data_IF_056604869748
#
_entry.id   IF_056604869748
#
_cell.length_a   1.000
_cell.length_b   1.000
_cell.length_c   1.000
_cell.angle_alpha   90.00
_cell.angle_beta   90.00
_cell.angle_gamma   90.00
#
_symmetry.space_group_name_H-M   'P 1'
#
loop_
_entity.id
_entity.type
_entity.pdbx_description
1 polymer ?
#
# COMPACT_ATOMS: atom_id res chain seq x y z
N UNK A 1 29.90 -34.55 -1.87
CA UNK A 1 29.84 -32.67 -1.50
C UNK A 1 28.46 -32.49 -1.49
N UNK A 2 27.16 -32.56 -2.47
CA UNK A 2 26.03 -32.43 -2.80
C UNK A 2 25.59 -33.00 -0.94
N UNK A 3 25.86 -34.22 -0.80
CA UNK A 3 25.13 -34.98 0.69
C UNK A 3 25.89 -33.98 1.48
N UNK A 4 26.78 -32.76 1.93
CA UNK A 4 27.37 -32.65 2.72
C UNK A 4 26.99 -31.13 2.89
N UNK A 5 26.39 -30.13 1.27
CA UNK A 5 26.24 -29.25 1.29
C UNK A 5 24.65 -29.52 1.63
N UNK A 6 23.99 -30.59 1.59
CA UNK A 6 22.67 -30.78 2.21
C UNK A 6 22.58 -31.24 3.77
N UNK A 7 23.29 -31.33 4.11
CA UNK A 7 23.56 -31.74 5.77
C UNK A 7 24.09 -30.05 6.25
N UNK A 8 24.56 -29.53 5.62
CA UNK A 8 25.17 -27.55 6.32
C UNK A 8 23.60 -27.22 6.17
N UNK A 9 23.24 -27.07 4.64
CA UNK A 9 22.10 -26.23 4.59
C UNK A 9 20.73 -26.66 5.54
N UNK A 10 20.53 -28.21 5.97
CA UNK A 10 19.78 -28.40 7.13
C UNK A 10 19.67 -28.18 8.36
N UNK A 11 21.45 -27.92 8.80
CA UNK A 11 21.79 -27.44 10.04
C UNK A 11 21.52 -25.94 10.16
N UNK A 12 21.63 -25.37 8.97
CA UNK A 12 21.39 -23.63 8.64
C UNK A 12 19.74 -23.62 8.88
N UNK A 13 19.01 -23.91 8.64
CA UNK A 13 17.68 -23.84 8.35
C UNK A 13 17.57 -24.16 9.89
N UNK A 14 17.91 -25.21 10.87
CA UNK A 14 17.25 -25.20 12.24
C UNK A 14 17.88 -24.01 12.99
N UNK A 15 19.13 -23.41 12.97
CA UNK A 15 19.74 -21.98 13.31
C UNK A 15 18.72 -21.02 12.87
N UNK A 16 18.24 -20.95 11.72
CA UNK A 16 17.51 -19.78 11.69
C UNK A 16 15.65 -19.87 12.25
N UNK A 17 15.30 -21.51 12.39
CA UNK A 17 14.13 -21.92 13.48
C UNK A 17 14.71 -21.21 14.57
N UNK A 18 15.33 -21.47 14.95
CA UNK A 18 15.48 -21.52 16.85
C UNK A 18 15.90 -20.04 16.42
N UNK A 19 16.06 -19.05 16.07
CA UNK A 19 15.92 -17.46 16.20
C UNK A 19 14.79 -16.92 16.54
N UNK A 20 13.63 -17.60 16.01
CA UNK A 20 12.39 -17.56 16.34
C UNK A 20 12.15 -18.07 17.77
N UNK A 21 12.26 -19.06 18.47
CA UNK A 21 12.25 -19.67 19.24
C UNK A 21 13.10 -19.93 20.73
N UNK A 22 13.79 -19.09 20.41
CA UNK A 22 15.09 -18.99 21.57
C UNK A 22 15.43 -17.52 21.62
N UNK A 23 15.05 -16.85 20.90
CA UNK A 23 15.86 -15.22 20.82
C UNK A 23 15.25 -14.69 21.87
N UNK A 24 15.43 -13.82 22.77
CA UNK A 24 15.32 -12.82 22.66
C UNK A 24 14.63 -11.78 22.24
N UNK A 25 13.32 -11.19 22.76
CA UNK A 25 12.82 -10.38 21.88
C UNK A 25 13.32 -8.91 21.25
N UNK A 26 14.36 -8.69 22.40
CA UNK A 26 15.34 -7.80 21.74
C UNK A 26 16.20 -8.52 20.89
N UNK A 27 16.79 -9.06 20.53
CA UNK A 27 17.95 -9.84 19.71
C UNK A 27 16.74 -10.31 18.06
N UNK A 28 15.32 -10.50 18.31
CA UNK A 28 14.46 -10.32 17.05
C UNK A 28 14.23 -9.22 16.16
N UNK A 29 14.07 -8.23 17.34
CA UNK A 29 13.74 -6.84 16.75
C UNK A 29 14.95 -5.98 16.33
N UNK A 30 16.00 -6.31 16.76
CA UNK A 30 17.68 -5.59 16.63
C UNK A 30 18.52 -6.37 15.45
N UNK A 31 17.88 -7.70 15.64
CA UNK A 31 19.26 -8.46 15.14
C UNK A 31 18.98 -9.71 14.21
N UNK A 32 17.33 -9.77 14.02
CA UNK A 32 17.23 -10.96 13.42
C UNK A 32 17.88 -10.58 11.70
N UNK A 33 17.96 -9.84 11.01
CA UNK A 33 18.70 -9.60 9.94
C UNK A 33 19.95 -10.37 9.86
N UNK A 34 20.91 -10.11 11.35
CA UNK A 34 22.58 -10.19 11.76
C UNK A 34 22.77 -11.55 11.51
N UNK A 35 21.93 -11.83 12.84
CA UNK A 35 21.55 -13.49 13.11
C UNK A 35 21.48 -14.37 11.54
N UNK A 36 20.71 -14.14 10.93
CA UNK A 36 20.20 -14.58 9.62
C UNK A 36 21.74 -14.42 8.71
N UNK A 37 22.11 -13.33 8.82
CA UNK A 37 23.07 -13.48 7.61
C UNK A 37 24.58 -13.72 8.15
N UNK A 38 24.75 -13.78 9.23
CA UNK A 38 25.57 -14.90 10.70
C UNK A 38 25.65 -16.19 9.46
N UNK A 39 24.26 -16.84 9.31
CA UNK A 39 23.96 -18.29 9.26
C UNK A 39 24.18 -18.45 7.69
N UNK A 40 24.37 -17.45 6.81
CA UNK A 40 24.99 -17.10 5.72
C UNK A 40 26.15 -17.37 5.17
N UNK A 41 26.50 -16.34 6.02
CA UNK A 41 28.40 -16.52 5.81
C UNK A 41 28.67 -17.21 5.95
N UNK A 42 28.28 -18.06 7.39
CA UNK A 42 29.57 -19.28 8.11
C UNK A 42 28.80 -20.69 7.15
N UNK A 43 27.56 -20.63 6.42
CA UNK A 43 27.20 -22.13 5.36
C UNK A 43 28.31 -21.14 4.04
N UNK A 44 28.14 -19.94 3.36
CA UNK A 44 28.66 -19.57 2.42
C UNK A 44 30.59 -19.88 2.70
N UNK A 45 31.42 -19.28 3.79
CA UNK A 45 32.65 -19.76 4.53
C UNK A 45 33.40 -21.16 3.94
N UNK A 46 32.39 -22.06 4.15
CA UNK A 46 32.65 -23.85 3.98
C UNK A 46 32.82 -23.99 2.33
N UNK A 47 32.57 -23.12 1.71
CA UNK A 47 32.71 -23.75 0.24
C UNK A 47 34.04 -23.79 -0.24
N UNK A 48 34.67 -24.29 -1.19
CA UNK A 48 35.76 -24.55 -1.73
C UNK A 48 35.34 -23.77 -2.77
N UNK A 49 36.15 -22.92 -3.89
CA UNK A 49 36.08 -22.26 -4.47
C UNK A 49 35.53 -23.24 -5.97
N UNK A 50 36.05 -24.49 -6.07
CA UNK A 50 35.54 -25.26 -6.99
C UNK A 50 34.38 -25.86 -6.97
N UNK A 51 33.81 -25.82 -5.39
CA UNK A 51 32.48 -26.39 -5.27
C UNK A 51 31.48 -24.84 -5.76
N UNK A 52 31.90 -24.12 -5.53
CA UNK A 52 31.52 -22.11 -5.94
C UNK A 52 30.66 -22.46 -7.52
N UNK A 53 32.19 -22.97 -8.19
CA UNK A 53 32.20 -23.27 -9.83
C UNK A 53 31.13 -24.02 -10.34
N UNK A 54 31.17 -25.26 -9.29
CA UNK A 54 30.33 -26.70 -9.86
C UNK A 54 28.77 -26.72 -9.46
N UNK A 55 28.31 -25.95 -8.17
CA UNK A 55 26.79 -25.91 -7.38
C UNK A 55 26.72 -24.54 -7.29
N UNK A 56 27.09 -23.82 -7.78
CA UNK A 56 26.60 -21.98 -7.48
C UNK A 56 25.17 -21.54 -7.59
N UNK A 57 24.58 -22.35 -8.41
CA UNK A 57 23.33 -22.40 -8.28
C UNK A 57 22.45 -23.22 -7.86
N UNK A 58 23.12 -24.20 -7.44
CA UNK A 58 22.31 -24.94 -6.31
C UNK A 58 22.57 -24.00 -4.94
N UNK A 59 23.56 -23.59 -4.84
CA UNK A 59 24.04 -22.73 -3.24
C UNK A 59 22.92 -21.67 -3.65
N UNK A 60 22.60 -21.05 -4.25
CA UNK A 60 22.03 -19.83 -4.85
C UNK A 60 20.17 -20.17 -4.68
N UNK A 61 20.12 -21.51 -5.05
CA UNK A 61 18.26 -21.63 -4.51
C UNK A 61 18.68 -22.14 -3.31
N UNK A 62 19.50 -23.03 -2.42
CA UNK A 62 19.00 -22.98 -1.14
C UNK A 62 18.94 -22.01 0.05
N UNK A 63 20.12 -21.03 -0.50
CA UNK A 63 19.82 -19.57 0.17
C UNK A 63 18.26 -18.91 0.09
N UNK A 64 17.70 -19.17 -0.85
CA UNK A 64 16.15 -18.63 -1.25
C UNK A 64 15.58 -19.30 -0.32
N UNK A 65 15.25 -21.06 -0.13
CA UNK A 65 14.83 -21.55 0.94
C UNK A 65 15.13 -21.05 2.42
N UNK A 66 16.50 -20.45 2.89
CA UNK A 66 16.79 -19.91 4.21
C UNK A 66 15.91 -18.72 4.21
N UNK A 67 15.95 -17.50 3.22
CA UNK A 67 15.30 -16.61 2.92
C UNK A 67 14.13 -16.24 2.91
N UNK A 68 13.31 -17.36 2.94
CA UNK A 68 12.13 -17.96 2.66
C UNK A 68 11.20 -18.53 4.11
N UNK A 69 12.08 -19.16 4.73
CA UNK A 69 11.68 -19.58 6.15
C UNK A 69 12.26 -18.15 6.88
N UNK A 70 13.05 -17.53 6.91
CA UNK A 70 13.30 -16.14 7.59
C UNK A 70 12.29 -15.60 7.11
N UNK A 71 11.46 -15.07 5.93
CA UNK A 71 10.17 -14.70 5.79
C UNK A 71 8.99 -14.92 6.88
N UNK A 72 9.27 -16.12 6.47
CA UNK A 72 7.92 -17.13 7.66
C UNK A 72 8.11 -16.80 9.11
N UNK A 73 9.52 -16.20 9.63
CA UNK A 73 9.29 -16.59 10.83
C UNK A 73 8.74 -15.08 11.12
N UNK A 74 9.21 -13.77 10.44
CA UNK A 74 8.61 -12.63 10.73
C UNK A 74 7.39 -12.67 10.21
N UNK A 75 7.00 -13.38 9.43
CA UNK A 75 5.03 -13.21 9.01
C UNK A 75 4.77 -13.56 10.46
N UNK A 76 5.36 -14.64 11.08
CA UNK A 76 4.46 -15.35 12.30
C UNK A 76 4.77 -14.48 13.50
N UNK A 77 5.47 -13.39 13.26
CA UNK A 77 6.45 -12.34 14.39
C UNK A 77 5.33 -11.39 14.24
N UNK A 78 4.50 -10.98 12.96
CA UNK A 78 3.41 -9.82 13.24
C UNK A 78 2.42 -10.39 13.77
N UNK A 79 1.53 -9.39 14.51
CA UNK A 79 0.30 -9.60 14.78
C UNK A 79 -0.96 -10.55 13.91
N UNK A 80 -1.36 -11.29 14.28
CA UNK A 80 -2.69 -12.34 13.86
C UNK A 80 -3.81 -11.82 14.73
N UNK A 81 -4.90 -11.28 13.83
CA UNK A 81 -6.28 -11.49 13.86
C UNK A 81 -6.54 -12.52 14.86
N UNK A 82 -7.33 -12.37 15.75
CA UNK A 82 -7.37 -13.79 17.00
C UNK A 82 -8.05 -15.28 16.53
N UNK A 83 -8.92 -14.93 15.53
CA UNK A 83 -9.18 -16.28 14.87
C UNK A 83 -8.33 -17.49 14.16
N UNK A 84 -7.44 -17.31 14.09
CA UNK A 84 -5.98 -18.15 13.33
C UNK A 84 -5.76 -18.88 14.88
N UNK A 85 -5.64 -18.84 16.02
CA UNK A 85 -5.04 -19.44 17.11
C UNK A 85 -5.84 -20.56 17.80
N UNK A 86 -7.32 -20.90 16.68
CA UNK A 86 -7.59 -22.59 16.83
C UNK A 86 -7.22 -23.76 16.11
N UNK A 87 -6.59 -23.33 14.93
CA UNK A 87 -5.84 -24.37 14.13
C UNK A 87 -4.28 -24.30 13.82
N UNK A 88 -3.74 -24.51 14.84
CA UNK A 88 -2.67 -25.75 14.95
C UNK A 88 -1.72 -25.17 14.66
N UNK A 89 -0.53 -24.99 15.30
CA UNK A 89 1.42 -24.62 15.58
C UNK A 89 2.07 -24.78 16.81
N UNK A 90 2.58 -26.22 16.95
CA UNK A 90 3.20 -26.83 17.83
C UNK A 90 4.70 -25.33 17.91
N UNK A 91 4.55 -24.99 17.00
CA UNK A 91 6.03 -23.56 16.87
C UNK A 91 5.16 -22.19 17.36
N UNK A 92 5.10 -22.07 18.57
CA UNK A 92 5.16 -21.22 19.02
C UNK A 92 6.27 -20.62 18.80
N UNK A 93 6.01 -18.97 18.08
CA UNK A 93 7.06 -18.01 18.65
C UNK A 93 7.00 -17.52 20.08
N UNK A 94 8.11 -17.26 20.81
CA UNK A 94 8.46 -16.36 21.86
C UNK A 94 8.08 -15.13 21.85
N UNK A 95 8.00 -14.54 20.87
CA UNK A 95 8.11 -12.78 20.75
C UNK A 95 6.87 -12.68 19.41
N UNK A 96 6.42 -11.34 19.58
CA UNK A 96 5.04 -10.92 18.83
C UNK A 96 5.23 -9.58 18.63
N UNK A 97 5.82 -8.47 17.64
CA UNK A 97 6.01 -7.57 17.38
C UNK A 97 4.18 -7.03 17.29
N UNK A 98 3.84 -6.18 18.68
CA UNK A 98 2.45 -5.90 18.77
C UNK A 98 2.40 -4.79 18.54
N UNK A 99 3.39 -3.25 18.40
CA UNK A 99 3.70 -1.86 17.98
C UNK A 99 3.86 -1.50 16.82
N UNK A 100 3.67 -0.78 15.85
CA UNK A 100 3.76 -0.27 14.18
C UNK A 100 5.40 -0.32 14.49
N UNK A 101 6.12 0.38 15.19
CA UNK A 101 7.33 0.37 15.17
C UNK A 101 8.21 -0.85 15.04
N UNK A 102 7.69 -2.02 15.97
CA UNK A 102 8.14 -3.08 15.90
C UNK A 102 8.07 -3.94 14.58
N UNK A 103 6.35 -4.15 14.18
CA UNK A 103 6.12 -4.27 12.87
C UNK A 103 7.15 -3.80 11.74
N UNK A 104 7.39 -2.53 12.07
CA UNK A 104 8.07 -1.86 10.60
C UNK A 104 9.51 -2.04 10.67
N UNK A 105 9.95 -2.81 12.02
CA UNK A 105 11.52 -2.70 12.80
C UNK A 105 11.88 -4.28 11.48
N UNK A 106 11.12 -5.12 11.72
CA UNK A 106 10.92 -6.40 11.32
C UNK A 106 10.40 -6.32 9.56
N UNK A 107 10.15 -5.37 9.16
CA UNK A 107 9.96 -5.41 7.71
C UNK A 107 11.23 -4.61 7.34
N UNK A 108 11.58 -3.78 7.92
CA UNK A 108 12.89 -2.59 7.99
C UNK A 108 14.35 -3.83 7.54
N UNK A 109 14.24 -4.97 8.62
CA UNK A 109 15.49 -6.19 8.75
C UNK A 109 15.20 -6.74 7.64
N UNK A 110 14.12 -6.97 7.01
CA UNK A 110 13.75 -7.90 5.53
C UNK A 110 14.35 -7.70 4.86
N UNK A 111 13.90 -6.04 4.26
CA UNK A 111 14.47 -5.25 3.21
C UNK A 111 15.75 -5.16 3.22
N UNK A 112 16.46 -5.34 4.15
CA UNK A 112 18.20 -4.56 4.51
C UNK A 112 18.76 -5.90 3.77
N UNK A 113 17.88 -6.97 4.14
CA UNK A 113 18.45 -8.47 3.95
C UNK A 113 18.66 -8.59 2.67
N UNK A 114 17.00 -8.42 2.03
CA UNK A 114 17.31 -8.79 0.47
C UNK A 114 17.68 -7.71 -0.43
N UNK A 115 17.62 -6.56 -0.04
CA UNK A 115 18.01 -5.77 -1.28
C UNK A 115 19.86 -5.51 -0.97
N UNK A 116 20.27 -5.33 -0.17
CA UNK A 116 21.78 -5.21 0.33
C UNK A 116 22.65 -6.04 0.22
N UNK A 117 22.21 -6.63 1.96
CA UNK A 117 23.47 -7.71 2.80
C UNK A 117 23.34 -8.87 2.03
N UNK A 118 22.49 -9.53 1.52
CA UNK A 118 22.94 -11.17 0.81
C UNK A 118 23.14 -10.61 -0.65
N UNK A 119 22.57 -9.57 -1.60
CA UNK A 119 22.74 -9.52 -2.92
C UNK A 119 24.54 -9.00 -3.06
N UNK A 120 25.28 -8.31 -2.06
CA UNK A 120 26.59 -8.15 -1.45
C UNK A 120 27.19 -9.08 -0.95
N UNK A 121 26.85 -10.07 -0.39
CA UNK A 121 27.53 -11.16 0.34
C UNK A 121 27.45 -11.97 -0.97
N UNK A 122 26.37 -12.58 -1.71
CA UNK A 122 26.62 -13.32 -3.07
C UNK A 122 27.22 -12.58 -3.43
N UNK A 123 27.40 -11.65 -4.42
CA UNK A 123 28.44 -11.06 -5.18
C UNK A 123 29.56 -11.03 -4.27
N UNK A 124 30.03 -10.56 -3.75
CA UNK A 124 31.54 -10.82 -3.01
C UNK A 124 32.08 -12.26 -3.61
N UNK A 125 31.24 -13.67 -2.32
CA UNK A 125 31.46 -15.26 -2.31
C UNK A 125 31.53 -15.48 -4.26
N UNK A 126 30.60 -15.00 -5.15
CA UNK A 126 31.04 -15.52 -7.02
C UNK A 126 31.68 -14.80 -7.46
N UNK A 127 32.14 -13.15 -6.89
CA UNK A 127 33.01 -12.16 -7.95
C UNK A 127 34.66 -12.46 -7.76
N UNK A 128 34.43 -13.12 -6.50
CA UNK A 128 36.22 -13.62 -6.20
C UNK A 128 36.65 -14.53 -6.92
N UNK A 129 35.95 -15.22 -8.09
CA UNK A 129 36.32 -16.18 -9.38
C UNK A 129 36.16 -15.87 -10.21
N UNK A 130 35.59 -14.63 -10.57
CA UNK A 130 35.73 -14.28 -11.91
C UNK A 130 36.87 -13.71 -12.82
N UNK A 131 37.77 -13.05 -12.09
CA UNK A 131 39.51 -12.87 -12.29
C UNK A 131 39.94 -14.08 -13.20
N UNK A 132 39.31 -15.27 -13.99
CA UNK A 132 40.09 -16.04 -14.58
C UNK A 132 39.31 -16.67 -15.38
N UNK A 133 37.93 -16.45 -16.09
CA UNK A 133 37.15 -17.05 -17.20
C UNK A 133 36.61 -16.13 -18.13
N UNK A 134 36.18 -15.74 -18.99
CA UNK A 134 35.64 -14.78 -20.32
C UNK A 134 33.81 -15.31 -20.04
N UNK A 135 33.26 -14.80 -21.26
CA UNK A 135 31.92 -13.89 -21.12
C UNK A 135 30.61 -14.47 -20.41
N UNK A 136 30.82 -14.46 -18.94
CA UNK A 136 29.88 -13.52 -18.57
C UNK A 136 28.08 -13.60 -19.11
N UNK A 137 27.57 -14.48 -19.80
CA UNK A 137 26.38 -14.28 -19.95
C UNK A 137 25.10 -15.37 -19.02
N UNK A 138 25.27 -16.00 -18.39
CA UNK A 138 24.68 -16.99 -17.81
C UNK A 138 24.57 -16.83 -16.42
N UNK A 139 25.43 -16.21 -15.62
CA UNK A 139 25.31 -16.31 -14.33
C UNK A 139 24.24 -15.05 -13.81
N UNK A 140 24.61 -13.83 -15.26
CA UNK A 140 23.74 -12.76 -14.94
C UNK A 140 21.95 -12.96 -14.69
N UNK A 141 21.77 -13.80 -15.59
CA UNK A 141 20.28 -14.22 -15.85
C UNK A 141 19.68 -15.14 -14.47
N UNK A 142 20.53 -15.99 -13.97
CA UNK A 142 20.21 -16.54 -12.92
C UNK A 142 20.21 -15.58 -11.59
N UNK A 143 20.73 -14.83 -11.52
CA UNK A 143 21.60 -13.98 -10.11
C UNK A 143 19.95 -13.01 -10.50
N UNK A 144 19.67 -12.87 -11.71
CA UNK A 144 18.29 -11.64 -11.25
C UNK A 144 17.04 -12.40 -11.40
N UNK A 145 16.74 -13.75 -11.60
CA UNK A 145 16.03 -13.96 -11.32
C UNK A 145 16.04 -14.79 -9.83
N UNK A 146 17.24 -14.89 -9.77
CA UNK A 146 17.23 -15.14 -7.77
C UNK A 146 17.05 -13.87 -6.58
N UNK A 147 17.15 -12.77 -7.45
CA UNK A 147 16.40 -11.35 -6.97
C UNK A 147 15.28 -11.18 -7.59
N UNK A 148 14.52 -11.15 -7.98
CA UNK A 148 12.75 -11.82 -8.14
C UNK A 148 12.65 -12.73 -7.52
N UNK A 149 13.14 -13.66 -6.97
CA UNK A 149 12.60 -14.12 -6.25
C UNK A 149 12.39 -14.15 -4.53
N UNK A 150 13.43 -13.35 -4.06
CA UNK A 150 13.91 -12.66 -3.03
C UNK A 150 12.57 -11.47 -2.89
N UNK A 151 12.51 -10.79 -3.63
CA UNK A 151 11.29 -10.01 -4.10
C UNK A 151 9.90 -10.49 -3.59
N UNK A 152 9.60 -11.44 -4.39
CA UNK A 152 8.23 -12.05 -4.03
C UNK A 152 8.43 -12.65 -2.47
N UNK A 153 9.25 -12.94 -2.05
CA UNK A 153 9.37 -13.82 -0.45
C UNK A 153 8.68 -12.21 0.40
N UNK A 154 9.75 -11.24 0.01
CA UNK A 154 9.50 -9.90 0.71
C UNK A 154 8.01 -9.28 0.61
N UNK A 155 7.45 -9.46 -0.66
CA UNK A 155 5.72 -9.42 -0.72
C UNK A 155 5.10 -9.88 -0.01
N UNK A 156 5.03 -11.48 0.40
CA UNK A 156 4.33 -11.93 1.28
C UNK A 156 4.19 -11.32 2.65
N UNK A 157 5.63 -11.03 3.00
CA UNK A 157 5.51 -10.10 4.55
C UNK A 157 4.80 -9.24 4.54
N UNK A 158 5.34 -8.38 3.20
CA UNK A 158 4.21 -6.99 2.88
C UNK A 158 2.75 -7.05 3.23
N UNK A 159 2.51 -7.86 2.26
CA UNK A 159 0.86 -8.48 1.77
C UNK A 159 0.50 -9.20 3.42
N UNK A 160 1.17 -9.38 3.98
CA UNK A 160 0.56 -9.80 5.54
C UNK A 160 0.32 -8.79 6.32
N UNK A 161 1.26 -8.09 6.37
CA UNK A 161 1.55 -6.34 7.11
C UNK A 161 0.03 -5.93 6.82
N UNK A 162 -0.22 -5.53 5.58
CA UNK A 162 -0.99 -4.88 4.85
C UNK A 162 -2.45 -5.14 5.05
N UNK A 163 -2.72 -6.90 5.32
CA UNK A 163 -3.84 -7.47 5.52
C UNK A 163 -4.53 -6.85 6.99
N UNK A 164 -3.50 -7.41 7.28
CA UNK A 164 -3.74 -6.84 9.17
C UNK A 164 -3.76 -5.53 9.56
N UNK A 165 -3.05 -4.43 8.71
CA UNK A 165 -3.55 -3.21 9.14
C UNK A 165 -5.24 -3.20 8.54
N UNK A 166 -5.67 -3.65 6.98
CA UNK A 166 -7.00 -3.33 6.69
C UNK A 166 -7.81 -4.15 7.92
N UNK A 167 -7.53 -5.12 8.08
CA UNK A 167 -8.47 -6.17 9.23
C UNK A 167 -8.75 -5.20 10.43
N UNK A 168 -7.72 -4.62 10.85
CA UNK A 168 -7.37 -3.83 12.19
C UNK A 168 -8.43 -2.52 11.67
N UNK A 169 -8.15 -2.00 10.74
CA UNK A 169 -9.28 -0.51 10.58
C UNK A 169 -10.27 -0.53 9.91
N UNK A 170 -10.85 -1.72 9.35
CA UNK A 170 -12.04 -1.72 8.76
C UNK A 170 -12.82 -2.66 10.26
N UNK A 171 -12.20 -3.68 10.89
CA UNK A 171 -13.37 -3.94 11.29
C UNK A 171 -12.81 -4.09 12.79
N UNK A 172 -11.79 -3.80 13.53
CA UNK A 172 -11.90 -3.30 14.90
C UNK A 172 -11.73 -2.05 15.46
N UNK A 173 -12.54 -1.33 14.49
CA UNK A 173 -12.98 0.09 15.07
C UNK A 173 -14.49 -0.15 15.50
N UNK A 174 -14.65 0.71 16.71
CA UNK A 174 -16.20 1.18 17.33
C UNK A 174 -16.93 2.27 17.15
N UNK A 175 -17.76 2.47 16.67
CA UNK A 175 -18.48 3.85 16.96
C UNK A 175 -18.57 4.36 15.35
N UNK A 176 -18.02 5.56 15.27
CA UNK A 176 -18.36 6.17 14.13
C UNK A 176 -17.21 6.16 12.77
N UNK A 177 -16.09 5.65 13.57
CA UNK A 177 -15.30 5.22 12.79
C UNK A 177 -15.12 3.63 11.77
N UNK A 178 -15.85 2.80 11.96
CA UNK A 178 -16.46 1.48 11.29
C UNK A 178 -16.64 2.08 9.39
N UNK A 179 -16.28 1.62 9.03
CA UNK A 179 -16.77 1.66 7.21
C UNK A 179 -18.43 0.65 7.34
N UNK A 180 -19.30 1.15 7.05
CA UNK A 180 -20.37 0.94 7.50
C UNK A 180 -21.33 1.37 5.91
N UNK A 181 -21.40 0.85 4.60
CA UNK A 181 -21.81 1.45 3.20
C UNK A 181 -23.67 2.27 3.82
N UNK A 182 -24.26 1.57 4.87
CA UNK A 182 -25.27 2.62 5.34
C UNK A 182 -24.87 3.99 5.67
N UNK A 183 -23.74 4.74 6.03
CA UNK A 183 -23.46 5.94 5.89
C UNK A 183 -23.48 7.04 4.53
N UNK A 184 -23.42 6.39 3.82
CA UNK A 184 -24.24 6.75 2.54
C UNK A 184 -26.05 6.63 2.19
N UNK A 185 -26.33 5.70 2.96
CA UNK A 185 -27.91 6.14 2.77
C UNK A 185 -28.70 7.53 3.47
N UNK A 186 -28.01 7.74 4.22
CA UNK A 186 -28.43 8.87 5.14
C UNK A 186 -28.08 10.80 4.38
N UNK A 187 -28.72 11.25 4.19
CA UNK A 187 -28.91 12.53 3.64
C UNK A 187 -29.86 13.47 4.01
N UNK A 188 -29.42 14.63 4.86
CA UNK A 188 -30.69 15.60 5.14
C UNK A 188 -31.29 16.17 3.39
N UNK A 189 -32.31 16.03 3.36
CA UNK A 189 -32.65 16.59 2.10
C UNK A 189 -32.40 17.67 1.29
N UNK A 190 -32.76 18.00 0.29
CA UNK A 190 -32.81 19.56 -0.08
C UNK A 190 -31.78 20.10 -0.81
N UNK A 191 -30.81 20.20 0.00
CA UNK A 191 -29.41 21.18 0.05
C UNK A 191 -28.25 20.73 -1.27
N UNK A 192 -28.76 21.04 -2.40
CA UNK A 192 -28.24 20.48 -4.06
C UNK A 192 -26.85 21.06 -4.07
N UNK A 193 -26.76 22.44 -3.24
CA UNK A 193 -25.69 23.30 -3.24
C UNK A 193 -24.55 22.78 -2.54
N UNK A 194 -23.72 22.11 -3.52
CA UNK A 194 -22.02 22.23 -3.25
C UNK A 194 -21.24 22.69 -1.93
N UNK A 195 -21.43 22.11 -0.80
CA UNK A 195 -21.00 22.45 0.79
C UNK A 195 -19.05 22.38 0.10
N UNK A 196 -18.58 24.16 0.14
CA UNK A 196 -17.58 24.45 0.10
C UNK A 196 -16.35 24.13 1.40
N UNK A 197 -16.71 23.47 2.44
CA UNK A 197 -16.36 22.92 3.74
C UNK A 197 -16.50 21.39 3.68
N UNK A 198 -17.27 20.75 3.11
CA UNK A 198 -17.25 19.19 2.40
C UNK A 198 -15.86 18.49 2.78
N UNK A 199 -16.45 17.58 3.77
CA UNK A 199 -15.27 16.83 4.86
C UNK A 199 -15.26 15.07 3.73
N UNK A 200 -14.11 14.27 3.25
CA UNK A 200 -14.46 13.03 3.31
C UNK A 200 -14.99 12.17 4.65
N UNK A 201 -15.90 11.31 4.33
CA UNK A 201 -16.62 10.74 5.79
C UNK A 201 -15.62 10.37 6.70
N UNK A 202 -15.91 10.22 7.83
CA UNK A 202 -14.95 10.04 9.29
C UNK A 202 -14.46 8.85 9.50
N UNK A 203 -14.80 7.86 8.57
CA UNK A 203 -13.53 6.31 8.33
C UNK A 203 -12.43 7.16 7.30
N UNK A 204 -12.71 7.60 6.22
CA UNK A 204 -11.64 8.00 5.50
C UNK A 204 -10.47 8.73 6.28
N UNK A 205 -11.30 9.99 7.17
CA UNK A 205 -10.24 10.72 8.02
C UNK A 205 -9.33 10.40 8.71
N UNK A 206 -10.10 9.17 10.08
CA UNK A 206 -9.85 8.31 10.44
C UNK A 206 -8.13 7.12 9.86
N UNK A 207 -8.78 6.83 8.79
CA UNK A 207 -7.51 6.25 7.81
C UNK A 207 -6.80 7.33 8.04
N UNK A 208 -6.72 8.39 6.94
CA UNK A 208 -5.77 9.32 6.88
C UNK A 208 -4.67 9.61 8.09
N UNK A 209 -5.55 9.36 9.72
CA UNK A 209 -5.10 9.94 10.24
C UNK A 209 -4.18 8.35 11.27
N UNK A 210 -4.49 7.75 10.58
CA UNK A 210 -3.78 6.46 11.13
C UNK A 210 -2.30 6.26 9.68
N UNK A 211 -2.80 6.75 9.02
CA UNK A 211 -1.71 6.64 7.45
C UNK A 211 -0.25 7.35 8.18
N UNK A 212 -0.95 8.75 8.77
CA UNK A 212 0.28 10.03 8.94
C UNK A 212 0.95 8.94 9.98
N UNK A 213 0.20 8.32 10.83
CA UNK A 213 0.84 8.03 12.26
C UNK A 213 1.89 6.97 12.00
N UNK A 214 1.33 6.45 10.75
CA UNK A 214 2.17 5.25 10.18
C UNK A 214 3.10 5.71 9.57
N UNK A 215 3.29 6.13 8.88
CA UNK A 215 4.36 7.55 7.84
C UNK A 215 5.30 7.96 8.94
N UNK A 216 4.92 8.75 10.24
CA UNK A 216 5.85 9.12 11.05
C UNK A 216 6.91 8.09 11.73
N UNK A 217 5.94 7.00 12.37
CA UNK A 217 6.87 5.69 12.93
C UNK A 217 7.33 5.57 11.70
N UNK A 218 7.75 5.13 10.15
CA UNK A 218 8.30 4.78 9.68
C UNK A 218 9.42 5.57 9.09
N UNK A 219 8.94 6.95 9.11
CA UNK A 219 10.37 7.97 9.48
C UNK A 219 11.08 7.67 10.12
N UNK A 220 10.80 7.36 11.51
CA UNK A 220 11.84 7.32 12.66
C UNK A 220 12.63 5.81 12.32
N UNK A 221 11.86 4.63 12.43
CA UNK A 221 12.37 3.15 12.58
C UNK A 221 13.29 2.82 10.84
N UNK A 222 12.54 3.61 9.95
CA UNK A 222 12.93 3.15 8.61
C UNK A 222 13.95 4.32 8.20
N UNK A 223 14.90 5.25 8.74
CA UNK A 223 15.67 5.78 8.62
C UNK A 223 16.61 5.38 7.32
N UNK A 224 16.63 6.48 6.25
CA UNK A 224 17.44 6.12 4.57
C UNK A 224 16.38 5.05 4.25
N UNK A 225 15.47 4.84 4.17
CA UNK A 225 14.59 3.85 3.16
C UNK A 225 13.58 4.04 3.00
N UNK A 226 13.74 5.29 2.52
CA UNK A 226 12.39 6.63 1.83
C UNK A 226 11.80 5.65 1.10
N UNK A 227 12.58 4.75 0.30
CA UNK A 227 11.36 3.72 -0.95
C UNK A 227 10.97 3.01 -0.29
N UNK A 228 11.28 2.13 0.96
CA UNK A 228 10.71 1.02 1.92
C UNK A 228 9.58 1.72 1.89
N UNK A 229 9.67 2.87 2.88
CA UNK A 229 8.46 3.65 3.38
C UNK A 229 7.23 3.89 2.44
N UNK A 230 7.55 4.51 0.97
CA UNK A 230 6.50 4.51 0.11
C UNK A 230 5.54 3.53 -0.40
N UNK A 231 7.27 2.67 -1.17
CA UNK A 231 6.55 1.21 -0.91
C UNK A 231 5.42 0.61 -0.60
N UNK A 232 5.59 0.68 1.02
CA UNK A 232 4.66 0.63 2.03
C UNK A 232 3.32 1.57 2.03
N UNK A 233 3.54 2.48 2.19
CA UNK A 233 2.20 3.21 2.19
C UNK A 233 1.79 3.13 0.89
N UNK A 234 2.10 2.90 -0.18
CA UNK A 234 1.38 2.85 -1.74
C UNK A 234 0.83 1.16 -1.26
N UNK A 235 1.65 0.43 -1.05
CA UNK A 235 0.81 -0.95 -0.77
C UNK A 235 -0.56 -0.99 0.19
N UNK A 236 -0.33 -0.23 1.36
CA UNK A 236 -1.04 -0.12 2.03
C UNK A 236 -2.46 0.09 1.84
N UNK A 237 -2.41 1.40 0.82
CA UNK A 237 -3.35 2.76 0.60
C UNK A 237 -4.28 1.55 -0.78
N UNK A 238 -3.53 0.58 -1.22
CA UNK A 238 -4.02 -0.10 -2.19
C UNK A 238 -4.52 -1.57 -2.16
N UNK A 239 -4.27 -1.70 -0.55
CA UNK A 239 -5.08 -2.88 -0.11
C UNK A 239 -6.40 -2.65 0.64
N UNK A 240 -6.63 -1.87 1.14
CA UNK A 240 -7.51 -0.60 1.49
C UNK A 240 -8.89 -0.61 0.26
N UNK A 241 -8.55 -0.51 -0.76
CA UNK A 241 -9.33 0.40 -1.78
C UNK A 241 -9.83 -1.00 -2.37
N UNK A 242 -8.58 -2.04 -2.46
CA UNK A 242 -9.20 -3.29 -3.22
C UNK A 242 -9.93 -3.81 -2.49
N UNK A 243 -9.92 -3.97 -1.16
CA UNK A 243 -10.94 -4.93 -0.14
C UNK A 243 -11.80 -3.96 -0.41
N UNK A 244 -11.98 -2.76 -0.47
CA UNK A 244 -13.78 -2.16 -0.67
C UNK A 244 -14.20 -2.33 -2.47
N UNK A 245 -13.18 -2.41 -2.88
CA UNK A 245 -13.74 -2.94 -3.99
C UNK A 245 -14.30 -4.05 -4.27
N UNK A 246 -14.17 -5.28 -3.62
CA UNK A 246 -14.09 -6.70 -3.48
C UNK A 246 -15.14 -6.89 -2.47
N UNK A 247 -15.27 -5.88 -1.64
CA UNK A 247 -16.05 -6.40 -0.48
C UNK A 247 -17.71 -6.91 -0.69
N UNK A 248 -18.54 -7.62 -0.98
CA UNK A 248 -19.75 -7.94 -1.23
C UNK A 248 -20.76 -7.54 -0.20
N UNK A 249 -20.49 -7.56 0.84
CA UNK A 249 -21.41 -7.03 2.31
C UNK A 249 -21.58 -5.56 1.91
N UNK A 250 -20.33 -4.90 2.10
CA UNK A 250 -20.62 -3.33 1.79
C UNK A 250 -21.42 -2.91 0.35
N UNK A 251 -21.31 -3.60 -0.54
CA UNK A 251 -22.27 -3.16 -2.29
C UNK A 251 -23.20 -3.99 -2.35
N UNK A 252 -23.96 -4.93 -1.61
CA UNK A 252 -25.08 -5.95 -1.11
C UNK A 252 -26.18 -3.89 -0.70
N UNK A 253 -25.91 -3.45 0.14
CA UNK A 253 -26.55 -2.65 0.56
C UNK A 253 -27.36 -1.28 -0.12
N UNK A 254 -26.71 -1.50 -1.33
CA UNK A 254 -26.73 -0.47 -2.71
C UNK A 254 -27.94 -1.01 -3.53
N UNK A 255 -28.02 -2.19 -3.40
CA UNK A 255 -28.29 -3.35 -4.50
C UNK A 255 -29.69 -3.62 -3.52
N UNK A 256 -29.99 -3.19 -3.12
CA UNK A 256 -30.91 -3.49 -1.53
C UNK A 256 -32.11 -3.12 -2.27
N UNK A 257 -33.51 -2.99 -2.99
CA UNK A 257 -34.10 -2.67 -2.83
C UNK A 257 -35.62 -2.04 -1.59
N UNK A 258 -34.97 -1.85 -0.97
CA UNK A 258 -35.92 -1.42 0.53
C UNK A 258 -34.90 -0.01 0.82
N UNK A 259 -33.80 0.19 0.43
CA UNK A 259 -32.85 1.65 0.81
C UNK A 259 -32.04 1.62 0.07
N UNK A 260 -32.27 3.11 -0.42
CA UNK A 260 -31.13 3.82 -1.86
C UNK A 260 -30.07 5.00 -1.37
N UNK A 261 -29.40 4.45 -2.29
CA UNK A 261 -28.43 5.52 -2.28
C UNK A 261 -28.92 6.79 -2.33
N UNK A 262 -28.79 7.79 -2.00
CA UNK A 262 -29.27 9.47 -2.19
C UNK A 262 -28.29 9.80 -3.01
N UNK A 263 -28.98 11.31 -4.22
CA UNK A 263 -27.79 12.22 -4.62
C UNK A 263 -26.41 12.52 -3.49
N UNK A 264 -26.48 12.69 -2.27
CA UNK A 264 -25.59 13.25 -1.34
C UNK A 264 -24.86 12.21 -0.69
N UNK A 265 -25.37 10.49 -0.87
CA UNK A 265 -24.66 9.61 -0.59
C UNK A 265 -23.34 9.28 -1.61
N UNK A 266 -23.73 9.45 -3.06
CA UNK A 266 -23.43 9.27 -4.11
C UNK A 266 -21.84 10.30 -4.43
N UNK A 267 -21.99 11.15 -3.88
CA UNK A 267 -21.26 12.78 -3.59
C UNK A 267 -20.04 11.99 -2.52
N UNK A 268 -21.01 11.57 -1.37
CA UNK A 268 -19.69 11.44 -0.74
C UNK A 268 -18.74 10.27 -0.86
N UNK A 269 -19.37 9.19 -1.76
CA UNK A 269 -18.46 8.01 -1.92
C UNK A 269 -17.84 8.58 -2.58
N UNK A 270 -17.87 9.61 -4.05
CA UNK A 270 -16.91 9.89 -5.23
C UNK A 270 -15.97 10.54 -4.11
N UNK A 271 -16.50 11.26 -3.43
CA UNK A 271 -14.99 12.48 -2.16
C UNK A 271 -14.19 11.05 -1.70
N UNK A 272 -15.07 10.42 -1.29
CA UNK A 272 -14.24 9.29 -0.17
C UNK A 272 -12.74 8.76 -0.97
N UNK A 273 -13.56 8.27 -2.07
CA UNK A 273 -12.41 7.78 -3.54
C UNK A 273 -11.73 8.76 -3.86
N UNK A 274 -12.00 10.05 -3.96
CA UNK A 274 -10.71 10.83 -4.19
C UNK A 274 -10.03 11.21 -3.36
N UNK A 275 -10.02 11.28 -2.14
CA UNK A 275 -9.78 11.83 -1.25
C UNK A 275 -7.96 10.45 -1.00
N UNK A 276 -8.95 9.63 -1.29
CA UNK A 276 -7.79 8.46 -1.40
C UNK A 276 -6.43 8.60 -2.20
N UNK A 277 -7.05 8.69 -3.45
CA UNK A 277 -6.12 8.92 -4.34
C UNK A 277 -5.29 10.10 -3.97
N UNK A 278 -5.92 11.52 -3.35
CA UNK A 278 -5.10 12.74 -3.46
C UNK A 278 -4.39 12.46 -2.00
N UNK A 279 -4.45 11.35 -1.05
CA UNK A 279 -3.40 11.42 -0.06
C UNK A 279 -2.22 10.38 -0.66
N UNK A 280 -2.96 9.89 -1.69
CA UNK A 280 -1.50 9.14 -2.40
C UNK A 280 -0.34 10.03 -3.40
N UNK A 281 -1.60 11.16 -3.87
CA UNK A 281 -0.59 11.83 -4.86
C UNK A 281 0.18 12.51 -3.83
N UNK A 282 -0.36 13.48 -2.54
CA UNK A 282 0.42 14.57 -1.41
C UNK A 282 1.66 13.48 -0.56
N UNK A 283 0.81 12.30 -0.36
CA UNK A 283 2.53 11.39 -0.21
C UNK A 283 3.31 11.02 -1.04
N UNK A 284 2.92 11.09 -2.41
CA UNK A 284 3.78 10.74 -3.33
C UNK A 284 4.32 9.46 -3.60
N UNK A 285 3.65 8.81 -3.37
CA UNK A 285 2.97 7.12 -3.65
C UNK A 285 2.15 6.52 -4.37
N UNK A 286 1.33 7.47 -5.17
CA UNK A 286 0.12 7.06 -5.99
C UNK A 286 1.02 6.48 -7.17
N UNK A 287 0.18 5.46 -7.86
CA UNK A 287 0.45 4.18 -8.47
C UNK A 287 -0.71 4.36 -9.60
N UNK A 288 0.05 3.71 -10.82
CA UNK A 288 -1.37 2.91 -11.78
C UNK A 288 -2.65 2.32 -11.03
N UNK A 289 -2.66 1.59 -10.40
CA UNK A 289 -3.56 1.08 -10.03
C UNK A 289 -4.27 1.36 -9.02
N UNK A 290 -3.69 2.24 -8.09
CA UNK A 290 -4.89 2.94 -7.04
C UNK A 290 -5.81 3.75 -7.51
N UNK A 291 -5.54 4.58 -8.90
CA UNK A 291 -6.34 5.09 -9.87
C UNK A 291 -7.40 4.30 -10.56
N UNK A 292 -6.84 2.96 -11.03
CA UNK A 292 -7.84 1.92 -12.00
C UNK A 292 -8.95 1.56 -10.55
N UNK A 293 -8.14 0.93 -8.86
CA UNK A 293 -9.12 0.68 -8.30
C UNK A 293 -10.23 1.69 -7.76
N UNK A 294 -10.19 2.88 -7.51
CA UNK A 294 -10.60 4.04 -7.75
C UNK A 294 -11.72 4.20 -8.69
N UNK A 295 -11.39 4.12 -9.60
CA UNK A 295 -11.96 4.18 -11.18
C UNK A 295 -13.44 3.48 -10.86
N UNK A 296 -13.40 2.20 -10.60
CA UNK A 296 -14.10 1.13 -10.67
C UNK A 296 -15.11 0.98 -9.94
N UNK A 297 -14.61 1.49 -8.52
CA UNK A 297 -15.56 1.52 -7.41
C UNK A 297 -16.26 2.59 -7.57
N UNK A 298 -16.02 4.17 -8.11
CA UNK A 298 -17.16 5.21 -8.60
C UNK A 298 -17.82 4.46 -9.59
N UNK A 299 -17.52 3.96 -10.85
CA UNK A 299 -18.09 3.39 -11.54
C UNK A 299 -19.05 2.42 -11.16
N UNK A 300 -18.86 1.68 -10.13
CA UNK A 300 -20.00 0.82 -9.39
C UNK A 300 -20.82 1.71 -8.73
N UNK A 301 -20.50 2.49 -7.93
CA UNK A 301 -21.16 3.44 -7.34
C UNK A 301 -22.46 4.14 -8.61
N UNK A 302 -22.17 4.77 -9.34
CA UNK A 302 -22.45 5.37 -10.51
C UNK A 302 -23.51 4.40 -11.32
N UNK A 303 -23.11 3.04 -11.10
CA UNK A 303 -24.10 2.25 -11.73
C UNK A 303 -25.36 1.76 -11.03
N UNK A 304 -24.84 1.15 -9.88
CA UNK A 304 -25.63 1.28 -8.92
C UNK A 304 -27.14 2.81 -8.52
N UNK A 305 -26.18 3.42 -8.11
CA UNK A 305 -27.10 4.81 -8.67
C UNK A 305 -28.55 4.97 -9.41
N UNK A 306 -27.93 4.64 -10.83
CA UNK A 306 -28.43 4.97 -12.17
C UNK A 306 -29.13 3.41 -12.60
N UNK A 307 -28.91 2.57 -11.89
CA UNK A 307 -30.07 1.40 -12.19
C UNK A 307 -32.02 1.73 -11.95
N UNK A 308 -31.77 2.74 -11.43
CA UNK A 308 -33.05 3.66 -10.50
C UNK A 308 -33.33 4.55 -11.92
N UNK A 309 -32.94 4.70 -13.08
CA UNK A 309 -33.32 6.02 -13.39
C UNK A 309 -33.19 7.27 -13.26
N UNK A 310 -32.67 7.68 -12.35
CA UNK A 310 -31.82 9.17 -11.73
C UNK A 310 -30.57 9.18 -12.75
N UNK A 311 -30.60 10.27 -13.71
CA UNK A 311 -29.43 10.75 -14.66
C UNK A 311 -28.28 11.12 -13.42
N UNK A 312 -27.08 10.27 -13.32
CA UNK A 312 -26.30 11.26 -12.37
C UNK A 312 -25.38 12.17 -12.98
N UNK A 313 -25.43 12.51 -13.62
CA UNK A 313 -24.73 13.47 -14.34
C UNK A 313 -25.51 14.84 -13.54
N UNK A 314 -26.85 14.66 -13.55
CA UNK A 314 -27.90 16.15 -13.15
C UNK A 314 -27.72 15.89 -10.84
N UNK A 315 -27.19 14.87 -10.82
CA UNK A 315 -27.11 14.77 -9.00
C UNK A 315 -25.39 15.01 -8.73
N UNK A 316 -24.57 15.27 -9.67
CA UNK A 316 -23.02 15.75 -9.20
C UNK A 316 -22.36 16.58 -9.35
N UNK A 317 -21.46 17.12 -9.18
CA UNK A 317 -20.38 18.48 -9.25
C UNK A 317 -19.46 17.81 -10.12
N UNK A 318 -18.96 18.70 -10.89
CA UNK A 318 -17.40 18.17 -11.56
C UNK A 318 -16.78 17.89 -11.42
N UNK A 319 -15.90 17.04 -11.88
CA UNK A 319 -14.58 15.89 -11.38
C UNK A 319 -13.74 17.04 -10.55
N UNK A 320 -13.16 17.50 -11.18
CA UNK A 320 -12.38 19.27 -10.52
C UNK A 320 -12.98 19.82 -8.87
N UNK A 321 -14.21 19.57 -8.70
CA UNK A 321 -14.57 20.02 -7.50
C UNK A 321 -14.04 18.90 -6.46
N UNK A 322 -14.48 17.57 -6.86
CA UNK A 322 -14.00 16.85 -6.04
C UNK A 322 -12.49 16.67 -5.51
N UNK A 323 -11.78 17.12 -6.71
CA UNK A 323 -10.40 17.16 -6.92
C UNK A 323 -9.79 18.44 -5.43
N UNK A 324 -10.56 19.48 -5.90
CA UNK A 324 -10.29 20.07 -5.33
C UNK A 324 -10.47 20.28 -3.52
N UNK A 325 -11.81 19.59 -3.29
CA UNK A 325 -12.48 19.54 -1.91
C UNK A 325 -12.00 18.69 -1.42
N UNK A 326 -10.93 17.42 -2.12
CA UNK A 326 -9.94 16.75 -1.31
C UNK A 326 -9.28 16.91 -0.94
N UNK A 327 -8.33 17.80 -1.57
CA UNK A 327 -6.80 18.28 -1.21
C UNK A 327 -7.59 19.41 0.00
N UNK A 328 -8.05 20.41 -0.19
CA UNK A 328 -8.70 21.17 1.10
C UNK A 328 -9.01 20.34 2.59
N UNK A 329 -9.77 19.49 2.02
CA UNK A 329 -9.62 18.35 3.23
C UNK A 329 -8.58 18.10 4.23
N UNK A 330 -7.81 17.47 3.18
CA UNK A 330 -6.06 17.06 3.80
C UNK A 330 -5.36 18.03 4.44
N UNK A 331 -5.45 19.46 3.87
CA UNK A 331 -4.74 20.28 4.43
C UNK A 331 -5.64 20.86 5.59
N UNK A 332 -6.66 20.97 5.53
CA UNK A 332 -7.70 21.22 7.09
C UNK A 332 -7.52 20.10 8.19
N UNK A 333 -7.28 18.97 7.68
CA UNK A 333 -7.07 18.14 8.86
C UNK A 333 -5.31 17.83 9.31
N UNK A 334 -4.57 18.05 8.19
CA UNK A 334 -3.25 18.56 8.67
C UNK A 334 -3.14 19.83 9.65
N UNK A 335 -3.47 20.51 9.52
CA UNK A 335 -3.86 21.90 10.28
C UNK A 335 -4.25 21.66 11.92
N UNK A 336 -5.51 20.83 11.69
CA UNK A 336 -6.49 20.18 12.89
C UNK A 336 -5.49 19.30 14.01
N UNK A 337 -4.62 18.90 13.14
CA UNK A 337 -3.66 17.78 14.04
C UNK A 337 -2.05 18.77 14.54
N UNK A 338 -2.10 20.14 14.61
CA UNK A 338 -1.22 20.54 15.54
C UNK A 338 -1.89 21.60 16.46
N UNK A 339 -3.25 21.37 16.11
CA UNK A 339 -3.75 22.84 17.28
C UNK A 339 -4.25 22.25 18.72
N UNK A 340 -4.13 20.89 18.87
CA UNK A 340 -5.20 20.29 20.04
C UNK A 340 -4.49 19.62 20.84
N UNK A 341 -3.01 20.39 21.23
CA UNK A 341 -2.53 20.44 22.78
C UNK A 341 -2.37 22.13 23.58
N UNK A 342 -3.44 22.05 24.03
CA UNK A 342 -3.87 23.37 25.23
C UNK A 342 -4.77 23.66 25.13
N UNK A 343 -6.04 23.31 25.77
CA UNK A 343 -6.91 24.76 27.19
C UNK A 343 -7.71 23.38 27.64
N UNK A 344 -7.46 22.73 28.83
CA UNK A 344 -8.20 22.70 30.02
C UNK A 344 -9.17 23.87 30.34
N UNK A 345 -10.42 23.87 30.05
CA UNK A 345 -11.04 24.78 31.68
C UNK A 345 -10.73 26.12 32.08
N UNK A 346 -11.86 26.63 31.93
CA UNK A 346 -12.22 28.01 33.02
C UNK A 346 -11.79 29.49 32.44
N UNK A 347 -11.88 30.63 32.62
CA UNK A 347 -13.18 30.79 33.64
C UNK A 347 -13.71 32.01 32.73
N UNK A 348 -14.79 32.05 33.15
CA UNK A 348 -16.11 33.36 33.71
C UNK A 348 -15.76 35.28 32.95
N UNK A 349 -16.56 35.26 32.11
CA UNK A 349 -17.18 36.54 31.67
C UNK A 349 -16.65 37.34 32.96
N UNK A 350 -15.36 38.66 33.04
CA UNK A 350 -15.49 40.06 33.77
C UNK A 350 -15.66 40.63 32.73
N UNK A 351 -16.10 41.79 32.22
CA UNK A 351 -16.64 42.93 31.42
C UNK A 351 -15.65 44.18 32.58
N UNK A 352 -14.81 45.13 31.97
CA UNK A 352 -14.56 46.69 32.33
C UNK A 352 -13.25 47.01 31.37
N UNK A 353 -13.45 47.78 30.57
CA UNK A 353 -14.09 49.50 30.87
C UNK A 353 -13.28 49.85 29.88
N UNK A 354 -12.82 50.81 28.89
CA UNK A 354 -12.26 51.86 28.02
C UNK A 354 -11.04 52.60 29.04
N UNK A 355 -9.92 52.67 28.00
CA UNK A 355 -9.71 54.61 28.03
C UNK A 355 -8.65 54.43 27.18
N UNK A 356 -8.53 55.66 26.64
CA UNK A 356 -7.37 56.17 25.28
C UNK A 356 -6.05 56.14 25.68
N UNK A 357 -5.08 56.21 24.39
CA UNK A 357 -4.14 56.95 24.13
C UNK A 357 -2.78 56.19 23.89
N UNK A 358 -2.31 57.43 22.57
CA UNK A 358 -0.76 57.10 22.17
C UNK A 358 -0.16 56.40 21.52
N UNK A 359 0.71 56.08 20.75
CA UNK A 359 1.15 56.89 19.64
C UNK A 359 2.04 56.41 18.58
N UNK A 360 2.30 55.41 17.52
CA UNK A 360 3.39 55.50 16.91
C UNK A 360 3.15 55.83 14.85
N UNK A 361 3.53 56.62 15.37
CA UNK A 361 4.16 56.90 13.56
C UNK A 361 5.38 56.53 13.88
N UNK A 362 5.96 56.14 12.54
CA UNK A 362 7.15 56.49 11.63
C UNK A 362 7.49 55.84 10.22
N UNK A 363 7.48 56.50 9.54
CA UNK A 363 7.16 56.69 7.66
C UNK A 363 8.55 55.95 7.52
N UNK A 364 8.79 55.17 6.65
CA UNK A 364 9.83 55.02 5.26
C UNK A 364 9.35 54.60 4.17
N UNK A 365 9.05 55.92 3.16
CA UNK A 365 9.30 55.55 2.01
C UNK A 365 10.31 54.56 1.27
N UNK A 366 10.09 53.64 0.06
CA UNK A 366 10.15 54.11 -1.49
C UNK A 366 10.17 53.16 -2.05
N UNK A 367 8.93 53.12 -3.30
CA UNK A 367 9.42 53.26 -4.92
C UNK A 367 9.04 51.69 -5.58
N UNK A 368 8.25 52.02 -5.89
CA UNK A 368 7.54 52.04 -7.65
C UNK A 368 8.96 51.31 -8.38
N UNK A 369 8.46 50.12 -9.43
CA UNK A 369 8.58 50.30 -11.15
C UNK A 369 8.16 48.81 -11.36
N UNK A 370 6.74 48.74 -11.91
CA UNK A 370 6.49 48.68 -13.03
C UNK A 370 7.42 47.72 -13.94
N UNK A 371 6.93 46.78 -14.36
CA UNK A 371 7.12 46.06 -15.61
C UNK A 371 6.22 44.25 -15.51
N UNK A 372 5.33 44.54 -16.49
CA UNK A 372 5.06 43.51 -17.59
C UNK A 372 5.21 41.83 -17.68
N UNK A 373 3.69 41.15 -17.71
CA UNK A 373 3.61 40.34 -18.25
C UNK A 373 4.48 39.42 -19.68
N UNK A 374 4.84 38.34 -19.98
CA UNK A 374 4.87 37.81 -21.10
C UNK A 374 3.56 36.18 -20.86
N UNK A 375 2.41 36.11 -21.79
CA UNK A 375 1.48 35.51 -22.15
C UNK A 375 2.29 34.03 -22.45
N UNK A 376 1.49 32.92 -22.43
CA UNK A 376 1.65 31.71 -23.10
C UNK A 376 0.90 31.23 -23.40
N UNK A 377 0.89 30.98 -24.64
CA UNK A 377 -0.08 30.64 -25.78
C UNK A 377 -1.06 29.50 -25.86
N UNK A 378 -2.30 29.75 -26.06
CA UNK A 378 -3.17 28.74 -26.54
C UNK A 378 -2.47 27.70 -27.58
N UNK A 379 -2.75 26.51 -27.38
CA UNK A 379 -2.71 25.29 -28.18
C UNK A 379 -3.91 24.43 -27.69
N UNK A 380 -4.95 24.49 -27.87
CA UNK A 380 -6.14 24.00 -28.87
C UNK A 380 -6.05 22.43 -28.82
N UNK A 381 -7.04 21.79 -28.30
CA UNK A 381 -8.12 20.94 -28.19
C UNK A 381 -8.60 20.84 -29.93
N UNK A 382 -8.37 19.24 -30.12
CA UNK A 382 -8.91 18.74 -31.27
C UNK A 382 -9.01 17.23 -31.13
N UNK A 383 -10.32 16.55 -31.21
CA UNK A 383 -10.55 15.17 -31.21
C UNK A 383 -11.85 14.93 -32.22
N UNK A 384 -10.72 14.31 -32.91
CA UNK A 384 -11.77 13.43 -33.91
C UNK A 384 -11.26 11.84 -33.37
N UNK A 385 -12.97 11.40 -34.02
CA UNK A 385 -13.15 9.54 -34.13
C UNK A 385 -12.61 8.75 -35.64
N UNK A 386 -12.55 7.79 -35.30
CA UNK A 386 -13.00 6.79 -36.46
C UNK A 386 -11.98 5.94 -37.76
N UNK A 387 -12.48 4.87 -37.39
CA UNK A 387 -11.59 3.77 -38.59
C UNK A 387 -12.39 2.45 -38.39
N UNK A 388 -13.40 2.68 -39.06
CA UNK A 388 -14.54 1.60 -39.15
C UNK A 388 -13.64 -0.06 -39.79
N UNK A 389 -14.92 -0.92 -39.41
CA UNK A 389 -14.49 -2.48 -39.61
C UNK A 389 -14.83 -2.95 -40.81
N UNK A 390 -13.86 -4.31 -41.37
CA UNK A 390 -14.39 -4.51 -42.92
C UNK A 390 -13.16 -5.25 -43.30
N UNK A 391 -13.50 -6.69 -43.98
CA UNK A 391 -12.57 -7.63 -44.61
C UNK A 391 -11.52 -9.06 -43.83
N UNK A 392 -12.48 -10.01 -43.09
CA UNK A 392 -12.88 -11.32 -43.86
C UNK A 392 -12.11 -11.96 -45.11
N UNK A 393 -11.38 -12.93 -44.61
CA UNK A 393 -10.75 -13.98 -45.22
C UNK A 393 -11.57 -15.22 -44.43
N UNK A 394 -12.06 -16.26 -45.54
CA UNK A 394 -12.61 -17.33 -44.95
C UNK A 394 -12.21 -18.73 -44.30
N UNK A 395 -12.77 -19.58 -43.67
CA UNK A 395 -12.55 -20.85 -43.55
C UNK A 395 -12.69 -21.71 -44.27
N UNK A 396 -11.73 -22.96 -44.89
CA UNK A 396 -12.05 -24.03 -46.17
C UNK A 396 -13.05 -24.97 -45.66
N UNK A 397 -14.48 -25.62 -46.44
CA UNK A 397 -15.13 -26.48 -46.76
C UNK A 397 -14.38 -27.73 -47.12
N UNK A 398 -14.35 -28.22 -46.03
CA UNK A 398 -14.06 -29.53 -46.44
C UNK A 398 -15.61 -30.87 -46.28
N UNK A 399 -16.24 -31.16 -47.34
CA UNK A 399 -17.02 -32.23 -47.27
C UNK A 399 -17.40 -33.30 -46.86
N UNK A 400 -18.27 -33.83 -46.11
CA UNK A 400 -19.03 -35.12 -45.88
C UNK A 400 -19.67 -36.04 -47.02
N UNK A 401 -18.98 -37.34 -46.89
CA UNK A 401 -20.62 -38.09 -47.22
C UNK A 401 -20.94 -39.16 -46.57
N UNK A 402 -22.48 -39.27 -46.28
CA UNK A 402 -23.48 -39.76 -46.52
C UNK A 402 -23.00 -41.15 -45.92
N UNK A 403 -24.27 -42.10 -44.90
CA UNK A 403 -25.36 -42.47 -44.97
C UNK A 403 -26.34 -42.78 -43.93
N UNK A 404 -27.81 -42.79 -44.18
CA UNK A 404 -28.83 -43.80 -43.83
C UNK A 404 -28.91 -44.18 -42.58
N UNK A 405 -29.24 -44.18 -41.38
CA UNK A 405 -30.87 -44.94 -41.45
C UNK A 405 -31.81 -44.44 -40.05
N UNK A 406 -33.22 -44.68 -40.02
CA UNK A 406 -34.18 -45.48 -39.40
C UNK A 406 -34.08 -45.07 -38.10
N UNK A 407 -35.55 -44.27 -37.59
CA UNK A 407 -36.92 -44.93 -37.03
C UNK A 407 -37.29 -44.87 -35.42
N UNK A 408 -38.40 -45.36 -34.57
CA UNK A 408 -39.40 -44.89 -35.59
C UNK A 408 -40.30 -43.65 -35.02
#
# INVERSE_FOLDING_TARGET
MEEILDLNFRRARRRVVEMGREGDPEVMLTSSAKVFMSVIKDNLDQLTPMAISHFGGIVLNKILQLFDRYVDILIKALPNTEDDSLVDSKEHLNFRAETDSQQLALIGAAYSVSDELLPVAVSQFFNLQSEKEGPGGGVNLEYKDWKRHLGHSLDRLRDHFCRQYVLNFVYSREGEARLDARMYLQGKGDDLFWDPEALPSYPFQALFGRLQQLASVAGDVLLGKEKVQKILLSRLTETVVMWLSDEQEFWEVFENDTVQLQPSGLQQLILDMRFIVEIAVCGRYSTRTIHQLVSAIIMHAIRAFSAKGIDPQSALPEDEWFVDTAKAAISKLVQGTSGSDMSDEHDEHIILHDDDDEDEEEESDSEESTDSIPSLDESSCDSFASAVAGEIESPVYFTDPDESDQQP
#
